data_IF_921430390590
#
_entry.id   IF_921430390590
#
_cell.length_a   1.000
_cell.length_b   1.000
_cell.length_c   1.000
_cell.angle_alpha   90.00
_cell.angle_beta   90.00
_cell.angle_gamma   90.00
#
_symmetry.space_group_name_H-M   'P 1'
#
loop_
_entity.id
_entity.type
_entity.pdbx_description
1 polymer ?
#
# COMPACT_ATOMS: atom_id res chain seq x y z
N UNK A 1 33.89 45.23 26.13
CA UNK A 1 32.80 44.41 25.46
C UNK A 1 32.07 43.95 25.73
N UNK A 2 31.15 43.53 25.93
CA UNK A 2 29.31 43.30 26.25
C UNK A 2 29.29 41.72 26.46
N UNK A 3 28.91 41.25 27.56
CA UNK A 3 28.65 39.92 27.78
C UNK A 3 27.46 39.81 26.90
N UNK A 4 26.49 40.48 26.24
CA UNK A 4 25.59 40.48 25.22
C UNK A 4 26.15 39.63 23.90
N UNK A 5 27.40 39.74 23.82
CA UNK A 5 28.13 39.39 22.42
C UNK A 5 28.30 37.46 22.70
N UNK A 6 28.78 36.90 23.92
CA UNK A 6 28.89 35.62 24.27
C UNK A 6 27.74 34.95 24.66
N UNK A 7 26.55 35.04 24.72
CA UNK A 7 25.13 34.37 24.53
C UNK A 7 24.48 34.71 23.30
N UNK A 8 25.13 35.02 22.82
CA UNK A 8 24.40 34.63 20.84
C UNK A 8 24.78 33.90 19.97
N UNK A 9 26.70 33.94 20.34
CA UNK A 9 26.99 32.76 19.83
C UNK A 9 26.93 31.33 19.98
N UNK A 10 26.55 31.01 21.48
CA UNK A 10 26.17 30.43 21.79
C UNK A 10 24.73 29.33 21.39
N UNK A 11 24.04 30.49 21.55
CA UNK A 11 22.63 30.10 20.86
C UNK A 11 22.69 29.93 19.46
N UNK A 12 23.82 30.36 18.65
CA UNK A 12 23.68 30.04 17.09
C UNK A 12 24.48 28.57 17.28
N UNK A 13 25.41 28.26 17.94
CA UNK A 13 26.16 27.07 17.97
C UNK A 13 24.88 25.64 18.10
N UNK A 14 23.95 26.19 19.17
CA UNK A 14 22.96 25.25 19.60
C UNK A 14 22.40 24.86 18.30
N UNK A 15 21.68 25.93 17.59
CA UNK A 15 21.03 25.66 16.82
C UNK A 15 21.37 25.04 15.22
N UNK A 16 22.64 25.75 14.96
CA UNK A 16 23.65 24.35 14.17
C UNK A 16 23.37 22.91 14.45
N UNK A 17 23.44 22.79 16.04
CA UNK A 17 23.90 21.31 16.14
C UNK A 17 22.07 21.09 15.58
N UNK A 18 21.06 21.43 15.82
CA UNK A 18 19.74 20.83 15.58
C UNK A 18 19.26 20.84 14.55
N UNK A 19 20.01 21.69 13.60
CA UNK A 19 19.64 21.79 12.15
C UNK A 19 20.55 20.42 11.53
N UNK A 20 21.77 20.54 12.03
CA UNK A 20 22.63 18.97 11.09
C UNK A 20 22.13 17.62 11.35
N UNK A 21 21.33 17.55 12.48
CA UNK A 21 20.33 16.35 12.78
C UNK A 21 19.38 15.61 12.11
N UNK A 22 18.66 17.10 11.65
CA UNK A 22 17.61 16.52 11.03
C UNK A 22 17.84 15.80 9.15
N UNK A 23 18.50 16.03 8.70
CA UNK A 23 19.14 15.45 7.64
C UNK A 23 20.25 14.40 7.28
N UNK A 24 20.58 13.99 8.16
CA UNK A 24 21.22 12.62 8.48
C UNK A 24 20.27 11.47 8.97
N UNK A 25 19.41 11.92 9.67
CA UNK A 25 17.85 10.77 10.23
C UNK A 25 17.20 10.72 9.35
N UNK A 26 16.81 11.03 8.03
CA UNK A 26 16.26 10.40 7.12
C UNK A 26 16.92 9.38 6.23
N UNK A 27 18.07 9.79 5.75
CA UNK A 27 18.70 8.77 4.67
C UNK A 27 18.52 7.51 5.82
N UNK A 28 19.33 7.38 6.86
CA UNK A 28 18.79 6.09 7.65
C UNK A 28 17.73 5.05 7.50
N UNK A 29 16.43 5.78 8.00
CA UNK A 29 15.44 4.64 7.81
C UNK A 29 15.75 3.72 6.43
N UNK A 30 15.63 4.11 5.54
CA UNK A 30 15.72 2.78 3.93
C UNK A 30 17.23 1.90 3.94
N UNK A 31 17.72 3.20 4.27
CA UNK A 31 19.64 1.86 4.61
C UNK A 31 19.57 0.64 5.32
N UNK A 32 18.93 1.32 6.95
CA UNK A 32 18.90 0.76 7.56
C UNK A 32 17.57 -0.82 7.23
N UNK A 33 16.58 -0.66 6.61
CA UNK A 33 15.55 -1.34 6.24
C UNK A 33 16.14 -2.26 4.91
N UNK A 34 16.94 -1.57 3.90
CA UNK A 34 18.01 -2.33 3.37
C UNK A 34 18.93 -3.83 4.18
N UNK A 35 19.38 -3.13 5.09
CA UNK A 35 20.44 -3.52 5.84
C UNK A 35 19.34 -4.96 6.49
N UNK A 36 18.08 -4.71 7.00
CA UNK A 36 17.17 -5.48 7.84
C UNK A 36 16.84 -6.39 6.58
N UNK A 37 16.44 -6.23 5.02
CA UNK A 37 16.14 -7.27 4.44
C UNK A 37 17.01 -8.36 4.11
N UNK A 38 18.21 -8.16 4.10
CA UNK A 38 19.73 -9.54 4.06
C UNK A 38 18.94 -10.81 4.91
N UNK A 39 18.19 -9.98 6.05
CA UNK A 39 18.18 -11.40 6.81
C UNK A 39 16.76 -12.71 6.40
N UNK A 40 16.55 -12.02 5.44
CA UNK A 40 15.50 -13.04 3.95
C UNK A 40 16.24 -13.11 3.24
N UNK A 41 17.37 -13.10 2.89
CA UNK A 41 17.83 -13.71 1.62
C UNK A 41 18.55 -12.51 1.12
N UNK A 42 19.05 -12.73 -0.30
CA UNK A 42 19.96 -12.17 -0.98
C UNK A 42 19.15 -11.08 -1.42
N UNK A 43 18.71 -9.96 -1.02
CA UNK A 43 17.62 -9.00 -1.19
C UNK A 43 18.11 -7.73 -1.32
N UNK A 44 18.34 -7.26 -2.48
CA UNK A 44 18.46 -5.37 -2.27
C UNK A 44 17.08 -5.02 -2.73
N UNK A 45 16.98 -3.49 -2.17
CA UNK A 45 16.10 -2.17 -1.91
C UNK A 45 16.79 -1.49 -3.10
N UNK A 46 16.28 -1.44 -3.93
CA UNK A 46 16.08 -0.06 -5.12
C UNK A 46 15.15 0.84 -4.64
N UNK A 47 15.90 1.99 -4.58
CA UNK A 47 15.18 3.37 -5.12
C UNK A 47 15.70 3.79 -6.12
N UNK A 48 14.34 4.24 -6.62
CA UNK A 48 14.56 4.64 -8.42
C UNK A 48 13.75 6.26 -7.99
N UNK A 49 14.18 7.55 -9.38
CA UNK A 49 13.68 8.41 -9.69
C UNK A 49 13.44 8.64 -11.01
N UNK A 50 11.87 8.83 -11.06
CA UNK A 50 10.94 8.71 -12.53
C UNK A 50 11.82 7.59 -13.66
N UNK A 51 11.50 8.05 -14.43
CA UNK A 51 11.81 6.91 -15.59
C UNK A 51 12.76 6.18 -16.17
N UNK A 52 13.71 7.55 -16.27
CA UNK A 52 15.00 7.26 -16.95
C UNK A 52 15.85 6.00 -16.12
N UNK A 53 15.76 6.48 -15.19
CA UNK A 53 16.66 6.24 -13.75
C UNK A 53 16.03 4.51 -13.38
N UNK A 54 14.89 4.53 -14.00
CA UNK A 54 13.97 3.19 -13.36
C UNK A 54 14.43 2.22 -14.40
N UNK A 55 14.22 2.72 -15.64
CA UNK A 55 14.84 1.90 -17.24
C UNK A 55 16.42 1.32 -16.88
N UNK A 56 17.21 2.41 -16.71
CA UNK A 56 18.89 1.68 -16.42
C UNK A 56 18.90 1.27 -15.60
N UNK A 57 17.90 1.16 -14.17
CA UNK A 57 17.80 0.16 -12.92
C UNK A 57 17.56 -1.29 -13.16
N UNK A 58 16.75 -1.30 -13.93
CA UNK A 58 16.04 -2.26 -15.07
C UNK A 58 17.17 -3.38 -15.80
N UNK A 59 17.81 -2.36 -16.89
CA UNK A 59 18.46 -2.96 -17.41
C UNK A 59 19.89 -3.50 -16.76
N UNK A 60 20.35 -3.05 -15.95
CA UNK A 60 21.37 -3.02 -14.59
C UNK A 60 20.61 -4.61 -14.37
N UNK A 61 19.55 -4.83 -14.06
CA UNK A 61 19.56 -5.70 -13.08
C UNK A 61 19.26 -7.12 -14.34
N UNK A 62 18.36 -6.88 -15.33
CA UNK A 62 17.67 -7.72 -16.08
C UNK A 62 17.83 -8.05 -17.36
N UNK A 63 18.70 -6.93 -17.89
CA UNK A 63 18.96 -6.48 -19.32
C UNK A 63 17.61 -6.70 -19.97
N UNK A 64 17.41 -5.17 -19.89
CA UNK A 64 15.77 -4.94 -20.78
C UNK A 64 15.90 -5.48 -22.33
N UNK A 65 16.88 -5.87 -22.48
CA UNK A 65 16.49 -7.03 -24.07
C UNK A 65 16.36 -8.34 -24.13
N UNK A 66 15.88 -8.74 -22.62
CA UNK A 66 15.38 -9.85 -22.54
C UNK A 66 13.67 -9.70 -22.26
N UNK A 67 13.58 -8.54 -21.93
CA UNK A 67 11.78 -7.94 -21.90
C UNK A 67 11.23 -7.75 -22.92
N UNK A 68 10.04 -8.53 -23.34
CA UNK A 68 9.59 -8.03 -24.41
C UNK A 68 8.71 -6.55 -24.53
N UNK A 69 9.05 -5.63 -25.60
CA UNK A 69 8.56 -4.44 -25.49
C UNK A 69 8.83 -3.86 -24.49
N UNK A 70 10.01 -3.66 -23.49
CA UNK A 70 10.52 -2.83 -22.61
C UNK A 70 9.79 -1.08 -21.89
N UNK A 71 10.25 -0.69 -23.18
CA UNK A 71 8.97 0.62 -23.41
C UNK A 71 7.50 0.91 -23.34
N UNK A 72 6.68 0.01 -23.53
CA UNK A 72 5.35 -0.67 -23.35
C UNK A 72 4.66 -1.08 -22.02
N UNK A 73 6.02 -2.25 -21.57
CA UNK A 73 5.63 -2.78 -20.67
C UNK A 73 5.74 -2.02 -19.08
N UNK A 74 6.78 -1.13 -19.34
CA UNK A 74 7.42 0.15 -18.09
C UNK A 74 6.56 1.39 -19.11
N UNK A 75 5.58 1.17 -20.04
CA UNK A 75 4.73 2.71 -20.05
C UNK A 75 4.33 3.82 -18.68
N UNK A 76 3.78 2.55 -18.11
CA UNK A 76 3.58 3.12 -16.40
C UNK A 76 4.40 2.96 -15.66
N UNK A 77 5.06 3.57 -14.63
CA UNK A 77 6.33 3.09 -13.90
C UNK A 77 4.82 2.82 -12.43
N UNK A 78 6.05 2.20 -12.12
CA UNK A 78 4.90 1.23 -10.43
C UNK A 78 4.27 2.48 -9.56
N UNK A 79 3.64 2.23 -8.95
CA UNK A 79 3.07 3.20 -8.05
C UNK A 79 3.38 2.89 -6.63
N UNK A 80 3.33 1.42 -6.30
CA UNK A 80 4.04 0.54 -5.35
C UNK A 80 5.38 0.14 -5.18
N UNK A 81 6.18 -0.12 -4.09
CA UNK A 81 6.95 -0.68 -4.18
C UNK A 81 6.95 -2.25 -5.24
N UNK A 82 7.73 -2.90 -6.16
CA UNK A 82 7.29 -4.06 -6.41
C UNK A 82 8.66 -4.65 -6.89
N UNK A 83 8.59 -6.52 -6.11
CA UNK A 83 9.44 -7.22 -6.84
C UNK A 83 10.09 -7.46 -7.82
N UNK A 84 11.22 -7.71 -8.55
CA UNK A 84 12.09 -7.88 -9.40
C UNK A 84 12.45 -9.35 -8.84
N UNK A 85 11.73 -10.19 -9.18
CA UNK A 85 12.32 -11.80 -9.35
C UNK A 85 12.47 -12.43 -10.74
N UNK A 86 13.08 -13.34 -10.88
CA UNK A 86 13.10 -14.15 -11.95
C UNK A 86 14.38 -14.85 -13.04
N UNK A 87 15.05 -14.53 -14.00
CA UNK A 87 15.80 -15.36 -14.83
C UNK A 87 16.24 -13.91 -15.76
N UNK A 88 18.14 -13.87 -16.20
CA UNK A 88 18.70 -13.50 -16.87
C UNK A 88 18.90 -14.42 -18.33
N UNK A 89 18.10 -14.61 -19.26
CA UNK A 89 18.22 -15.79 -20.55
C UNK A 89 17.88 -16.93 -19.33
N UNK A 90 18.60 -18.02 -19.07
CA UNK A 90 18.64 -19.54 -18.62
C UNK A 90 18.80 -19.43 -17.10
N UNK A 91 19.64 -18.30 -16.61
CA UNK A 91 20.22 -18.43 -15.04
C UNK A 91 18.92 -17.39 -14.59
N UNK A 92 18.35 -18.55 -13.39
CA UNK A 92 17.65 -17.35 -11.82
C UNK A 92 18.89 -16.29 -11.53
N UNK A 93 17.83 -15.02 -11.25
CA UNK A 93 19.26 -13.81 -10.87
C UNK A 93 19.36 -14.37 -9.68
N UNK A 94 20.60 -14.90 -9.11
CA UNK A 94 20.98 -14.54 -7.92
C UNK A 94 20.66 -13.63 -6.75
N UNK A 95 20.04 -12.42 -6.73
CA UNK A 95 19.64 -11.77 -5.97
C UNK A 95 18.44 -10.66 -6.28
N UNK A 96 17.47 -11.08 -5.63
CA UNK A 96 15.89 -10.52 -5.54
C UNK A 96 16.49 -9.13 -5.35
N UNK A 97 15.48 -7.73 -5.67
CA UNK A 97 15.34 -6.60 -6.06
C UNK A 97 13.89 -6.33 -5.66
N UNK A 98 13.96 -5.33 -4.93
CA UNK A 98 12.59 -4.37 -4.34
C UNK A 98 12.95 -3.47 -4.85
N UNK A 99 11.97 -3.02 -5.81
CA UNK A 99 12.24 -1.43 -6.58
C UNK A 99 11.04 -0.75 -5.99
N UNK A 100 11.44 0.55 -4.95
CA UNK A 100 11.02 1.33 -4.57
C UNK A 100 11.03 3.04 -5.41
N UNK A 101 10.07 3.62 -5.46
CA UNK A 101 9.93 5.03 -5.95
C UNK A 101 10.49 5.73 -5.04
N UNK A 102 10.81 6.57 -5.29
CA UNK A 102 11.81 7.79 -4.17
C UNK A 102 10.94 8.53 -3.33
N UNK A 103 9.46 8.75 -4.64
CA UNK A 103 8.37 9.46 -3.15
C UNK A 103 7.85 8.44 -2.86
N UNK A 104 8.10 7.44 -2.74
CA UNK A 104 7.31 6.45 -1.48
C UNK A 104 8.17 6.57 -0.29
N UNK A 105 9.22 6.32 -0.70
CA UNK A 105 10.50 5.95 0.57
C UNK A 105 9.97 7.09 1.99
N UNK A 106 10.13 6.84 3.24
CA UNK A 106 9.86 7.57 4.22
C UNK A 106 10.45 8.76 4.49
N UNK A 107 11.38 8.63 4.15
CA UNK A 107 12.37 10.31 3.53
C UNK A 107 11.52 11.54 2.59
N UNK A 108 10.57 11.04 1.65
CA UNK A 108 9.35 11.69 1.06
C UNK A 108 8.85 12.52 2.18
N UNK A 109 8.33 11.45 3.43
CA UNK A 109 7.50 12.33 3.97
C UNK A 109 5.93 12.09 3.45
N UNK A 110 5.54 11.50 1.99
CA UNK A 110 4.99 11.15 1.09
C UNK A 110 3.96 9.85 2.21
N UNK A 111 2.72 10.03 1.92
CA UNK A 111 2.02 8.87 3.00
C UNK A 111 1.29 8.02 1.99
N UNK A 112 2.19 6.98 2.15
CA UNK A 112 2.45 5.77 0.70
C UNK A 112 1.03 5.24 0.98
N UNK A 113 0.02 5.01 1.46
CA UNK A 113 -1.20 4.47 1.71
C UNK A 113 -2.13 5.88 0.64
N UNK A 114 -1.66 6.95 0.98
CA UNK A 114 -2.71 7.85 0.33
C UNK A 114 -2.24 7.67 -1.18
N UNK A 115 -1.30 8.26 -1.45
CA UNK A 115 -0.41 7.99 -3.09
C UNK A 115 -1.25 6.80 -3.63
N UNK A 116 -1.10 5.60 -2.66
CA UNK A 116 -1.48 4.08 -3.58
C UNK A 116 -3.11 4.38 -4.00
N UNK A 117 -3.78 5.16 -2.94
CA UNK A 117 -5.28 5.26 -3.20
C UNK A 117 -5.35 6.13 -3.67
N UNK A 118 -4.83 7.54 -4.41
CA UNK A 118 -4.18 8.28 -5.38
C UNK A 118 -5.16 9.72 -4.90
N UNK A 119 -5.04 9.68 -3.61
CA UNK A 119 -5.16 10.76 -2.62
C UNK A 119 -6.82 11.04 -2.51
N UNK A 120 -7.67 9.76 -2.91
CA UNK A 120 -8.96 9.83 -2.85
C UNK A 120 -9.60 10.77 -1.69
N UNK A 121 -8.57 9.89 -0.29
CA UNK A 121 -9.01 10.48 0.87
C UNK A 121 -7.90 11.71 2.08
N UNK A 122 -7.79 11.92 0.89
CA UNK A 122 -6.52 13.19 0.83
C UNK A 122 -5.05 12.91 0.72
N UNK A 123 -4.31 13.70 1.20
CA UNK A 123 -3.17 13.30 0.86
C UNK A 123 -2.47 13.06 2.65
N UNK A 124 -2.91 13.38 3.79
CA UNK A 124 -3.20 12.59 4.76
C UNK A 124 -4.24 12.06 5.37
N UNK A 125 -4.03 10.92 6.09
CA UNK A 125 -4.75 9.88 6.58
C UNK A 125 -4.35 9.97 7.83
N UNK A 126 -5.88 9.10 8.75
CA UNK A 126 -5.38 8.74 10.17
C UNK A 126 -4.98 7.42 9.88
N UNK A 127 -4.32 7.47 10.95
CA UNK A 127 -3.50 5.74 11.40
C UNK A 127 -3.92 5.10 12.56
N UNK A 128 -4.13 4.14 12.99
CA UNK A 128 -4.06 3.46 14.39
C UNK A 128 -2.75 3.08 14.82
N UNK A 129 -1.91 2.43 13.70
CA UNK A 129 -0.45 2.85 14.09
C UNK A 129 0.26 4.01 13.54
N UNK A 130 0.96 3.91 12.48
CA UNK A 130 1.68 4.82 11.83
C UNK A 130 1.89 4.72 10.51
N UNK A 131 2.01 5.80 9.66
CA UNK A 131 2.37 5.70 8.16
C UNK A 131 3.71 5.00 7.65
N UNK A 132 4.48 5.11 8.54
CA UNK A 132 5.59 4.22 8.53
C UNK A 132 6.01 2.97 8.67
N UNK A 133 5.28 2.51 9.73
CA UNK A 133 4.56 1.12 10.14
C UNK A 133 3.93 0.16 9.09
N UNK A 134 3.29 1.23 7.74
CA UNK A 134 2.53 0.80 7.01
C UNK A 134 3.22 0.79 6.00
N UNK A 135 4.37 1.23 5.69
CA UNK A 135 5.30 1.60 4.64
C UNK A 135 5.93 -0.25 4.60
N UNK A 136 6.95 -0.24 5.79
CA UNK A 136 7.35 -1.37 6.40
C UNK A 136 6.83 -2.35 6.17
N UNK A 137 5.17 -2.67 6.10
CA UNK A 137 4.64 -3.63 5.47
C UNK A 137 4.48 -3.55 4.38
N UNK A 138 4.30 -3.01 3.30
CA UNK A 138 4.62 -2.93 2.09
C UNK A 138 5.76 -3.64 1.54
N UNK A 139 6.77 -3.44 2.72
CA UNK A 139 8.21 -3.46 1.87
C UNK A 139 8.63 -5.14 2.27
N UNK A 140 8.01 -5.58 3.62
CA UNK A 140 8.03 -7.24 3.82
C UNK A 140 6.53 -7.66 3.01
N UNK A 141 5.81 -7.05 2.63
CA UNK A 141 5.04 -8.30 1.94
C UNK A 141 5.91 -8.40 0.62
N UNK A 142 6.73 -7.14 -0.14
CA UNK A 142 7.63 -7.90 -1.24
C UNK A 142 8.68 -8.80 -1.00
N UNK A 143 9.12 -8.76 0.40
CA UNK A 143 10.41 -9.68 0.92
C UNK A 143 9.71 -11.08 0.67
N UNK A 144 7.98 -11.24 0.88
CA UNK A 144 7.70 -12.63 0.55
C UNK A 144 7.64 -13.17 -0.67
N UNK A 145 7.53 -12.35 -1.33
CA UNK A 145 7.43 -12.42 -2.98
C UNK A 145 8.95 -12.82 -3.19
N UNK A 146 10.57 -12.71 -2.74
CA UNK A 146 11.54 -12.98 -3.12
C UNK A 146 12.12 -14.25 -2.85
N UNK A 147 10.89 -14.90 -2.09
CA UNK A 147 11.09 -16.19 -1.86
C UNK A 147 10.66 -17.64 -3.31
N UNK A 148 11.32 -18.73 -2.92
CA UNK A 148 11.17 -19.32 -4.29
C UNK A 148 9.94 -20.07 -4.65
N UNK A 149 8.89 -19.76 -3.81
CA UNK A 149 7.32 -20.47 -4.22
C UNK A 149 6.21 -19.74 -4.57
N UNK A 150 6.25 -17.73 -4.73
CA UNK A 150 5.96 -17.10 -5.07
C UNK A 150 6.36 -16.93 -6.12
N UNK A 151 5.81 -17.41 -7.05
CA UNK A 151 6.21 -17.60 -8.62
C UNK A 151 5.23 -18.12 -9.56
N UNK A 152 4.46 -16.77 -10.10
CA UNK A 152 3.70 -16.17 -11.02
C UNK A 152 3.24 -17.81 -11.58
N UNK A 153 1.03 -17.65 -11.07
CA UNK A 153 0.80 -18.81 -11.72
C UNK A 153 -0.54 -18.33 -12.38
N UNK A 154 -1.72 -18.73 -12.12
CA UNK A 154 -3.07 -18.01 -12.57
C UNK A 154 -3.78 -17.23 -11.50
N UNK A 155 -4.74 -16.75 -11.94
CA UNK A 155 -5.54 -15.64 -10.86
C UNK A 155 -5.35 -15.88 -9.71
N UNK A 156 -5.70 -17.33 -9.02
CA UNK A 156 -6.15 -18.12 -8.16
C UNK A 156 -5.15 -17.85 -7.48
N UNK A 157 -3.73 -18.54 -7.40
CA UNK A 157 -2.52 -18.55 -7.16
C UNK A 157 -1.41 -17.89 -6.83
N UNK A 158 -1.70 -16.46 -8.06
CA UNK A 158 -1.52 -15.11 -7.78
C UNK A 158 -2.18 -14.28 -6.38
N UNK A 159 -3.36 -14.44 -6.04
CA UNK A 159 -4.40 -14.04 -5.33
C UNK A 159 -3.99 -14.78 -4.05
N UNK A 160 -3.45 -16.40 -3.71
CA UNK A 160 -3.47 -16.62 -2.57
C UNK A 160 -1.81 -16.18 -2.56
N UNK A 161 -1.06 -15.98 -3.23
CA UNK A 161 0.73 -15.18 -3.11
C UNK A 161 0.71 -14.22 -2.66
N UNK A 162 -0.36 -13.02 -2.98
CA UNK A 162 -0.31 -11.80 -2.65
C UNK A 162 -1.14 -11.59 -0.74
N UNK A 163 -2.17 -13.03 -0.49
CA UNK A 163 -2.41 -13.37 0.48
C UNK A 163 -1.63 -13.58 1.65
N UNK A 164 -0.97 -14.37 1.40
CA UNK A 164 0.34 -14.75 2.13
C UNK A 164 1.42 -13.51 2.51
N UNK A 165 1.74 -13.27 1.25
CA UNK A 165 2.89 -11.99 1.27
C UNK A 165 2.35 -10.94 2.44
N UNK A 166 0.54 -11.01 2.16
CA UNK A 166 0.23 -9.92 3.13
C UNK A 166 0.05 -10.40 5.17
N UNK A 167 -0.17 -11.66 4.68
CA UNK A 167 -0.07 -12.14 6.35
C UNK A 167 1.62 -12.20 6.72
N UNK A 168 2.62 -13.19 5.88
CA UNK A 168 3.97 -12.50 6.27
C UNK A 168 4.67 -11.80 6.73
N UNK A 169 3.97 -10.34 5.76
CA UNK A 169 4.34 -9.09 6.48
C UNK A 169 3.82 -8.95 8.04
N UNK A 170 2.64 -8.90 8.02
CA UNK A 170 2.35 -8.94 9.65
C UNK A 170 2.67 -9.79 10.68
N UNK A 171 2.82 -11.10 10.17
CA UNK A 171 3.48 -11.65 11.46
C UNK A 171 4.73 -10.97 11.25
N UNK A 172 5.99 -10.33 10.89
CA UNK A 172 6.93 -10.01 11.10
C UNK A 172 7.46 -9.16 11.84
N UNK A 173 5.78 -7.91 11.72
CA UNK A 173 6.05 -6.72 12.09
C UNK A 173 5.06 -6.69 13.57
N UNK A 174 4.01 -6.85 13.32
CA UNK A 174 3.40 -7.52 14.62
C UNK A 174 4.16 -8.05 15.92
N UNK A 175 3.88 -7.03 16.90
CA UNK A 175 4.43 -7.10 18.41
C UNK A 175 3.08 -7.01 18.88
N UNK A 176 3.56 -7.71 20.24
CA UNK A 176 1.82 -7.29 21.18
C UNK A 176 1.20 -6.17 21.63
N UNK A 177 2.23 -5.22 21.23
CA UNK A 177 1.99 -3.48 21.35
C UNK A 177 0.88 -2.74 20.14
N UNK A 178 1.67 -3.48 18.92
CA UNK A 178 1.05 -2.54 17.68
C UNK A 178 -0.03 -3.81 16.89
N UNK A 179 0.14 -4.90 17.16
CA UNK A 179 -0.84 -6.00 16.48
C UNK A 179 -2.19 -5.55 16.71
N UNK A 180 -2.66 -5.00 16.38
CA UNK A 180 -4.50 -4.75 16.75
C UNK A 180 -4.67 -3.64 15.57
N UNK A 181 -3.52 -2.58 16.59
CA UNK A 181 -3.72 -1.01 15.22
C UNK A 181 -2.78 -1.26 13.62
N UNK A 182 -1.65 -1.85 13.56
CA UNK A 182 -1.38 -2.52 12.64
C UNK A 182 -2.48 -2.96 11.49
N UNK A 183 -3.12 -4.17 12.27
CA UNK A 183 -4.20 -5.11 11.40
C UNK A 183 -5.23 -3.63 11.43
N UNK A 184 -5.66 -3.50 12.03
CA UNK A 184 -6.65 -2.22 11.36
C UNK A 184 -6.28 -1.69 10.50
N UNK A 185 -4.70 -0.66 10.22
CA UNK A 185 -4.80 -0.07 8.63
C UNK A 185 -4.47 -0.95 7.62
N UNK A 186 -3.76 -2.42 7.85
CA UNK A 186 -3.66 -3.31 6.92
C UNK A 186 -4.99 -3.70 6.15
N UNK A 187 -5.78 -4.17 6.70
CA UNK A 187 -7.12 -4.79 6.59
C UNK A 187 -8.12 -3.18 5.77
N UNK A 188 -8.25 -2.15 6.63
CA UNK A 188 -8.51 -0.95 5.96
C UNK A 188 -8.15 -0.69 4.37
N UNK A 189 -7.01 -0.81 4.71
CA UNK A 189 -5.70 -0.75 3.16
C UNK A 189 -6.33 -1.61 1.83
N UNK A 190 -6.35 -2.92 2.55
CA UNK A 190 -6.61 -3.69 1.57
C UNK A 190 -8.28 -3.85 1.27
N UNK A 191 -9.03 -3.77 2.52
CA UNK A 191 -10.25 -3.58 1.56
C UNK A 191 -10.79 -2.45 0.52
N UNK A 192 -10.73 -1.04 0.86
CA UNK A 192 -10.36 -0.04 -0.02
C UNK A 192 -10.04 -0.19 -1.13
N UNK A 193 -8.27 -0.80 -1.22
CA UNK A 193 -8.18 -0.93 -2.39
C UNK A 193 -8.53 -2.10 -3.49
N UNK A 194 -9.14 -3.09 -2.94
CA UNK A 194 -9.55 -4.24 -3.47
C UNK A 194 -11.43 -4.03 -3.55
N UNK A 195 -11.78 -3.59 -3.11
CA UNK A 195 -13.32 -2.53 -3.64
C UNK A 195 -13.27 -1.82 -4.94
N UNK A 196 -12.04 -0.96 -5.07
CA UNK A 196 -12.12 -0.19 -5.94
C UNK A 196 -11.02 0.12 -6.66
N UNK A 197 -10.22 -0.57 -6.67
CA UNK A 197 -8.86 -0.43 -7.94
C UNK A 197 -8.09 -1.45 -8.24
N UNK A 198 -8.08 -2.44 -7.51
CA UNK A 198 -7.04 -3.61 -7.46
C UNK A 198 -7.40 -4.40 -8.77
N UNK A 199 -6.69 -5.30 -9.29
CA UNK A 199 -6.50 -6.10 -10.29
C UNK A 199 -6.83 -7.39 -9.25
N UNK A 200 -7.71 -8.66 -9.89
CA UNK A 200 -8.19 -9.69 -8.93
C UNK A 200 -6.98 -10.48 -8.23
N UNK A 201 -6.04 -10.25 -8.99
CA UNK A 201 -5.19 -11.27 -8.21
C UNK A 201 -5.00 -10.51 -6.29
N UNK A 202 -5.02 -9.10 -6.73
CA UNK A 202 -4.93 -8.42 -5.13
C UNK A 202 -6.07 -7.98 -4.50
N UNK A 203 -7.12 -8.68 -5.20
CA UNK A 203 -8.41 -8.80 -4.02
C UNK A 203 -8.63 -9.49 -3.29
N UNK A 204 -7.81 -9.60 -1.48
CA UNK A 204 -7.58 -10.13 -0.57
C UNK A 204 -8.36 -9.82 0.84
N UNK A 205 -8.57 -8.61 0.63
CA UNK A 205 -8.97 -8.01 1.73
C UNK A 205 -9.77 -8.69 2.58
N UNK A 206 -10.79 -9.41 2.17
CA UNK A 206 -11.39 -10.07 3.43
C UNK A 206 -10.85 -11.66 3.80
N UNK A 207 -9.96 -11.89 2.72
CA UNK A 207 -9.24 -13.28 3.50
C UNK A 207 -7.88 -12.56 4.20
N UNK A 208 -7.41 -11.76 4.18
CA UNK A 208 -6.97 -10.74 5.38
C UNK A 208 -7.40 -10.74 6.14
N UNK A 209 -8.72 -10.29 6.39
CA UNK A 209 -9.29 -9.98 7.50
C UNK A 209 -9.71 -11.27 8.13
N UNK A 210 -10.31 -11.74 7.44
CA UNK A 210 -10.77 -13.33 8.35
C UNK A 210 -9.40 -14.10 9.23
N UNK A 211 -7.82 -14.29 8.36
CA UNK A 211 -7.06 -14.71 8.81
C UNK A 211 -6.46 -13.97 10.13
N UNK A 212 -6.96 -12.39 9.85
CA UNK A 212 -6.09 -11.89 11.17
C UNK A 212 -7.02 -11.92 12.20
N UNK A 213 -8.79 -11.98 11.79
CA UNK A 213 -9.77 -12.15 12.73
C UNK A 213 -9.72 -13.53 13.35
N UNK A 214 -8.85 -14.94 13.13
CA UNK A 214 -8.97 -16.11 13.14
C UNK A 214 -10.15 -17.19 12.83
N UNK A 215 -10.43 -16.44 11.83
CA UNK A 215 -12.39 -17.12 11.05
C UNK A 215 -11.62 -18.27 10.25
N UNK A 216 -12.56 -18.69 9.94
CA UNK A 216 -12.29 -19.53 8.76
C UNK A 216 -11.40 -18.98 7.14
N UNK A 217 -11.41 -19.70 6.23
CA UNK A 217 -10.44 -19.42 5.00
C UNK A 217 -11.70 -18.70 4.10
N UNK A 218 -11.41 -18.15 3.43
CA UNK A 218 -12.33 -17.67 2.12
C UNK A 218 -11.73 -17.98 0.88
N UNK A 219 -12.55 -19.12 -0.13
CA UNK A 219 -12.33 -19.63 -1.08
C UNK A 219 -12.04 -18.14 -2.32
N UNK A 220 -10.86 -18.20 -2.86
CA UNK A 220 -10.13 -17.18 -3.73
C UNK A 220 -10.86 -16.42 -4.76
N UNK A 221 -11.96 -17.44 -5.68
CA UNK A 221 -12.49 -17.43 -6.87
C UNK A 221 -13.94 -16.51 -6.44
N UNK A 222 -14.19 -17.12 -4.80
CA UNK A 222 -15.39 -16.07 -4.30
C UNK A 222 -15.49 -14.95 -3.96
N UNK A 223 -13.81 -15.17 -3.47
CA UNK A 223 -13.77 -13.73 -2.94
C UNK A 223 -13.73 -12.51 -3.89
N UNK A 224 -12.82 -12.91 -5.10
CA UNK A 224 -12.91 -12.23 -6.09
C UNK A 224 -13.97 -12.07 -6.56
N UNK A 225 -14.95 -12.69 -6.52
CA UNK A 225 -16.37 -12.71 -7.63
C UNK A 225 -17.24 -11.55 -6.18
N UNK A 226 -16.52 -11.68 -5.54
CA UNK A 226 -17.88 -10.61 -4.30
C UNK A 226 -17.26 -8.94 -4.46
N UNK A 227 -15.62 -8.96 -4.65
CA UNK A 227 -15.12 -7.91 -4.51
C UNK A 227 -15.23 -7.59 -6.22
N UNK A 228 -15.32 -7.84 -7.05
CA UNK A 228 -15.84 -7.24 -8.43
C UNK A 228 -17.47 -6.94 -8.34
N UNK A 229 -18.10 -7.74 -7.81
CA UNK A 229 -20.14 -7.25 -7.83
C UNK A 229 -20.04 -6.05 -6.91
N UNK A 230 -19.18 -5.67 -5.67
CA UNK A 230 -19.12 -4.73 -4.98
C UNK A 230 -18.80 -3.56 -5.79
N UNK A 231 -17.61 -3.72 -6.35
CA UNK A 231 -16.91 -2.35 -7.44
C UNK A 231 -17.90 -1.98 -8.51
N UNK A 232 -18.68 -3.26 -8.64
CA UNK A 232 -19.83 -2.86 -10.09
C UNK A 232 -21.10 -2.13 -9.41
N UNK A 233 -21.51 -2.43 -7.85
CA UNK A 233 -22.51 -2.00 -7.47
C UNK A 233 -22.32 0.04 -7.09
N UNK A 234 -21.11 0.04 -6.19
CA UNK A 234 -20.78 1.18 -6.16
C UNK A 234 -20.52 2.02 -6.86
N UNK A 235 -19.68 1.02 -7.94
CA UNK A 235 -19.94 2.10 -9.60
C UNK A 235 -21.06 2.37 -9.96
N UNK A 236 -22.47 1.80 -10.00
CA UNK A 236 -23.71 2.25 -10.29
C UNK A 236 -24.21 3.19 -10.12
N UNK A 237 -24.36 2.97 -8.16
CA UNK A 237 -24.38 4.21 -7.17
C UNK A 237 -23.80 5.33 -7.78
N UNK A 238 -22.36 5.09 -7.57
CA UNK A 238 -21.87 6.72 -7.33
C UNK A 238 -22.08 6.95 -9.15
N UNK A 239 -22.93 6.43 -10.47
CA UNK A 239 -23.19 7.22 -11.62
C UNK A 239 -24.66 7.76 -11.32
N UNK A 240 -25.40 7.01 -10.82
CA UNK A 240 -27.10 7.31 -10.22
C UNK A 240 -26.66 8.91 -9.64
N UNK A 241 -26.22 9.17 -8.67
CA UNK A 241 -25.82 9.90 -7.68
C UNK A 241 -25.25 11.29 -8.21
N UNK A 242 -23.96 10.62 -9.35
CA UNK A 242 -23.40 12.08 -10.03
C UNK A 242 -23.94 13.31 -10.71
N UNK A 243 -23.42 14.24 -10.64
CA UNK A 243 -23.67 15.94 -11.01
C UNK A 243 -22.92 16.13 -12.81
N UNK A 244 -22.04 15.26 -12.60
CA UNK A 244 -21.42 14.88 -13.62
C UNK A 244 -21.07 13.50 -14.59
N UNK A 245 -20.94 13.49 -16.09
CA UNK A 245 -20.59 12.09 -16.74
C UNK A 245 -19.68 11.45 -15.55
N UNK A 246 -18.31 11.95 -15.44
CA UNK A 246 -17.61 11.07 -14.27
C UNK A 246 -18.05 11.42 -12.93
N UNK A 247 -18.32 10.60 -11.86
CA UNK A 247 -18.48 10.72 -10.28
C UNK A 247 -17.01 11.02 -9.66
N UNK A 248 -17.17 12.08 -9.20
CA UNK A 248 -16.12 12.58 -8.11
C UNK A 248 -15.80 11.86 -7.16
N UNK A 249 -14.94 12.10 -6.41
CA UNK A 249 -14.22 10.91 -5.13
C UNK A 249 -15.33 11.53 -4.12
N UNK A 250 -15.90 12.52 -3.98
CA UNK A 250 -16.92 12.48 -3.07
C UNK A 250 -18.37 11.73 -3.13
N UNK A 251 -18.77 11.83 -4.42
CA UNK A 251 -19.50 10.93 -4.82
C UNK A 251 -19.59 9.31 -4.80
N UNK A 252 -18.03 8.82 -5.24
CA UNK A 252 -17.75 7.44 -4.76
C UNK A 252 -17.81 7.26 -3.21
N UNK A 253 -17.24 8.19 -2.71
CA UNK A 253 -17.37 7.72 -0.96
C UNK A 253 -19.20 7.70 -0.50
N UNK A 254 -19.44 8.80 -1.15
CA UNK A 254 -21.18 8.88 -0.69
C UNK A 254 -21.98 7.71 -0.85
N UNK A 255 -21.51 7.03 -2.43
CA UNK A 255 -22.49 5.74 -2.88
C UNK A 255 -22.30 4.56 -1.75
N UNK A 256 -20.35 4.43 -1.52
CA UNK A 256 -20.48 3.40 -0.83
C UNK A 256 -21.39 3.48 0.58
N UNK A 257 -21.23 4.58 1.32
CA UNK A 257 -21.99 4.90 2.52
C UNK A 257 -23.43 4.47 2.11
N UNK A 258 -24.06 5.24 1.24
CA UNK A 258 -25.25 4.61 0.33
C UNK A 258 -25.53 3.26 0.87
N UNK A 259 -25.12 2.36 0.02
CA UNK A 259 -24.89 0.84 -0.38
C UNK A 259 -24.83 0.37 1.08
N UNK A 260 -24.10 0.73 2.10
CA UNK A 260 -23.81 0.54 3.71
C UNK A 260 -25.37 0.08 4.45
N UNK A 261 -26.04 1.35 4.18
CA UNK A 261 -27.44 1.50 4.43
C UNK A 261 -28.30 0.41 4.11
N UNK A 262 -28.34 -0.02 3.01
CA UNK A 262 -29.23 -0.47 2.09
C UNK A 262 -28.67 -2.44 2.28
N UNK A 263 -28.02 -1.99 2.99
CA UNK A 263 -27.57 -3.75 3.04
C UNK A 263 -28.40 -4.59 3.83
N UNK A 264 -29.42 -3.81 4.12
CA UNK A 264 -30.45 -4.91 4.96
C UNK A 264 -31.22 -5.64 3.55
N UNK A 265 -31.22 -5.22 2.74
CA UNK A 265 -31.75 -5.84 1.06
C UNK A 265 -30.95 -6.47 0.21
N UNK A 266 -29.35 -6.81 0.89
CA UNK A 266 -28.58 -7.16 0.19
C UNK A 266 -29.07 -8.81 0.09
N UNK A 267 -28.84 -9.78 -1.06
CA UNK A 267 -28.82 -10.93 -1.49
C UNK A 267 -27.62 -11.83 -0.81
N UNK A 268 -26.60 -11.25 -1.17
CA UNK A 268 -25.04 -12.06 -0.78
C UNK A 268 -24.96 -11.33 0.58
N UNK A 269 -24.31 -12.17 1.16
CA UNK A 269 -23.30 -11.58 2.56
C UNK A 269 -22.23 -11.09 2.49
N UNK A 270 -21.31 -11.72 1.66
CA UNK A 270 -19.85 -11.30 1.12
C UNK A 270 -20.01 -9.67 1.09
N UNK A 271 -20.65 -9.66 -0.02
CA UNK A 271 -20.98 -7.99 -0.47
C UNK A 271 -21.45 -7.04 0.54
N UNK A 272 -22.35 -7.59 1.56
CA UNK A 272 -22.11 -7.06 2.73
C UNK A 272 -21.39 -6.67 3.88
N UNK A 273 -20.70 -7.97 4.13
CA UNK A 273 -19.34 -7.93 4.52
C UNK A 273 -18.37 -6.82 4.02
N UNK A 274 -18.49 -7.24 2.54
CA UNK A 274 -17.32 -6.02 2.17
C UNK A 274 -17.88 -4.18 2.57
N UNK A 275 -18.90 -3.87 1.94
CA UNK A 275 -19.74 -2.66 2.00
C UNK A 275 -19.49 -2.19 3.59
N UNK A 276 -19.57 -3.11 4.50
CA UNK A 276 -19.33 -2.63 5.81
C UNK A 276 -17.94 -2.42 5.99
N UNK A 277 -16.95 -3.13 5.88
CA UNK A 277 -16.08 -3.02 6.29
C UNK A 277 -15.23 -2.00 5.42
N UNK A 278 -15.67 -1.77 4.19
CA UNK A 278 -15.11 -0.91 3.03
C UNK A 278 -15.25 0.24 3.56
N UNK A 279 -16.92 0.79 4.28
CA UNK A 279 -17.26 2.11 4.65
C UNK A 279 -16.60 2.39 6.05
N UNK A 280 -15.68 1.30 7.41
CA UNK A 280 -15.38 1.62 8.19
C UNK A 280 -13.99 1.74 8.13
N UNK A 281 -13.32 1.01 6.72
CA UNK A 281 -12.24 1.42 6.38
C UNK A 281 -11.81 2.94 5.79
N UNK A 282 -12.80 3.69 4.86
CA UNK A 282 -12.65 4.80 4.67
C UNK A 282 -13.44 5.97 5.91
N UNK A 283 -13.88 5.66 6.99
CA UNK A 283 -14.01 6.12 8.51
C UNK A 283 -12.82 6.62 9.31
N UNK A 284 -12.17 5.00 9.24
CA UNK A 284 -10.83 5.30 10.08
C UNK A 284 -9.97 5.91 9.16
N UNK A 285 -9.44 6.05 7.91
CA UNK A 285 -8.30 6.69 7.47
C UNK A 285 -8.99 8.26 7.24
N UNK A 286 -10.15 8.26 7.07
CA UNK A 286 -10.57 10.14 6.58
C UNK A 286 -12.12 10.01 7.22
N UNK A 287 -11.84 10.00 8.59
CA UNK A 287 -13.41 10.65 9.45
C UNK A 287 -14.15 11.64 9.40
N UNK A 288 -13.07 12.67 8.46
CA UNK A 288 -13.72 13.90 8.89
C UNK A 288 -14.15 14.06 6.78
N UNK A 289 -13.88 13.14 6.04
CA UNK A 289 -14.49 13.07 4.61
C UNK A 289 -15.92 12.20 4.87
N UNK A 290 -15.69 11.08 5.82
CA UNK A 290 -16.72 10.08 5.87
C UNK A 290 -17.86 11.12 6.46
N UNK A 291 -17.62 11.75 7.43
CA UNK A 291 -18.54 12.51 8.42
C UNK A 291 -19.37 13.01 7.16
N UNK A 292 -18.31 14.11 6.55
CA UNK A 292 -19.32 15.31 4.99
C UNK A 292 -20.30 14.51 4.47
N UNK A 293 -20.14 13.21 4.16
CA UNK A 293 -20.77 12.58 3.14
C UNK A 293 -22.28 11.37 3.69
N UNK A 294 -21.98 11.11 4.95
CA UNK A 294 -22.94 10.66 5.67
C UNK A 294 -24.38 11.36 6.98
N UNK A 295 -23.93 12.80 6.42
CA UNK A 295 -25.44 13.08 6.70
C UNK A 295 -26.07 14.02 5.49
N UNK A 296 -25.70 13.52 4.33
CA UNK A 296 -26.43 14.17 3.06
C UNK A 296 -27.98 13.22 2.80
N UNK A 297 -28.63 13.29 3.37
CA UNK A 297 -30.15 13.45 2.63
C UNK A 297 -30.36 13.71 1.54
#
# INVERSE_FOLDING_TARGET
MSDRARNSLQRICLIAILVLTGGAASHAQTEQLATELRHFGDIELVVFEGREDFLSKIDAALGLGNIKNPDQTFARLPRSPFTVTGRKGDAALATCRIFVPTKLTPESKTEIFAELMRNWFGAKLHYASTADLTFRWLIFHEVRHCQPDHFGGDVVKDHQDEHEADLFAFKQLATAQNRDQLATDIIAFRMITAALIAEPSHMTGLSLKRAVEERPPLNAKTEIAAFKAVRAMIGAQAKSIATTVNPTNRELIRAITELRHDTDQATDPLNTEILIALDDAIAHFAPDLHQSVATVR
#
